data_IF_055841405435
#
_entry.id   IF_055841405435
#
_cell.length_a   1.000
_cell.length_b   1.000
_cell.length_c   1.000
_cell.angle_alpha   90.00
_cell.angle_beta   90.00
_cell.angle_gamma   90.00
#
_symmetry.space_group_name_H-M   'P 1'
#
loop_
_entity.id
_entity.type
_entity.pdbx_description
1 polymer ?
#
# COMPACT_ATOMS: atom_id res chain seq x y z
N UNK A 1 33.15 33.83 -44.06
CA UNK A 1 33.36 32.54 -42.86
C UNK A 1 32.30 32.70 -41.77
N UNK A 2 31.47 34.02 -41.76
CA UNK A 2 30.90 34.41 -40.96
C UNK A 2 29.41 33.56 -40.36
N UNK A 3 28.89 32.74 -41.09
CA UNK A 3 27.50 32.08 -40.77
C UNK A 3 27.61 30.40 -40.07
N UNK A 4 29.09 29.89 -39.88
CA UNK A 4 29.84 28.79 -39.61
C UNK A 4 29.82 28.66 -37.73
N UNK A 5 29.53 30.01 -37.29
CA UNK A 5 29.75 30.73 -35.94
C UNK A 5 28.44 30.61 -35.75
N UNK A 6 27.35 31.20 -36.10
CA UNK A 6 25.76 31.00 -35.84
C UNK A 6 24.99 29.86 -36.29
N UNK A 7 25.53 28.84 -36.93
CA UNK A 7 24.69 27.67 -36.89
C UNK A 7 25.49 26.70 -35.59
N UNK A 8 27.00 26.43 -35.32
CA UNK A 8 27.13 25.87 -34.06
C UNK A 8 26.33 26.28 -33.34
N UNK A 9 25.67 27.62 -32.74
CA UNK A 9 25.43 28.22 -31.58
C UNK A 9 24.15 27.73 -31.71
N UNK A 10 23.16 27.71 -32.64
CA UNK A 10 22.06 27.61 -33.06
C UNK A 10 21.75 25.93 -32.58
N UNK A 11 22.81 25.21 -32.99
CA UNK A 11 22.93 23.56 -32.94
C UNK A 11 23.12 23.20 -30.94
N UNK A 12 24.30 24.04 -30.82
CA UNK A 12 23.95 24.06 -29.17
C UNK A 12 23.12 23.94 -28.52
N UNK A 13 21.77 25.10 -28.59
CA UNK A 13 20.85 25.90 -28.12
C UNK A 13 19.75 24.64 -28.63
N UNK A 14 19.75 24.21 -29.79
CA UNK A 14 18.20 22.58 -29.85
C UNK A 14 19.16 21.90 -29.20
N UNK A 15 20.57 21.97 -28.41
CA UNK A 15 21.02 20.32 -28.31
C UNK A 15 20.49 20.82 -26.82
N UNK A 16 20.79 21.73 -25.96
CA UNK A 16 20.15 22.02 -24.59
C UNK A 16 19.07 21.90 -24.31
N UNK A 17 18.31 22.22 -25.96
CA UNK A 17 16.68 21.93 -25.56
C UNK A 17 15.90 20.84 -25.57
N UNK A 18 17.04 19.57 -26.35
CA UNK A 18 16.54 18.17 -26.47
C UNK A 18 17.14 17.64 -25.28
N UNK A 19 17.86 18.21 -24.42
CA UNK A 19 18.57 17.10 -23.30
C UNK A 19 17.69 17.80 -22.81
N UNK A 20 16.69 18.79 -21.91
CA UNK A 20 15.78 19.60 -21.12
C UNK A 20 15.24 18.41 -21.22
N UNK A 21 14.14 18.34 -22.89
CA UNK A 21 12.84 17.62 -22.81
C UNK A 21 13.00 15.99 -22.18
N UNK A 22 14.18 15.67 -22.76
CA UNK A 22 15.22 14.27 -22.85
C UNK A 22 15.00 13.69 -21.46
N UNK A 23 15.15 15.20 -20.29
CA UNK A 23 15.20 14.66 -18.75
C UNK A 23 13.86 14.90 -17.95
N UNK A 24 13.17 15.62 -18.70
CA UNK A 24 11.60 16.05 -18.46
C UNK A 24 10.34 14.56 -18.56
N UNK A 25 11.13 13.98 -19.94
CA UNK A 25 10.31 12.92 -20.58
C UNK A 25 10.62 11.39 -19.09
N UNK A 26 12.20 11.35 -19.04
CA UNK A 26 12.84 10.66 -18.26
C UNK A 26 11.78 10.96 -16.84
N UNK A 27 11.86 11.85 -16.33
CA UNK A 27 11.12 12.12 -14.75
C UNK A 27 9.59 11.65 -14.92
N UNK A 28 9.25 12.07 -15.99
CA UNK A 28 7.58 11.74 -16.18
C UNK A 28 7.30 10.18 -16.00
N UNK A 29 8.45 9.74 -16.96
CA UNK A 29 8.20 8.22 -17.04
C UNK A 29 8.55 7.23 -15.26
N UNK A 30 9.74 8.14 -14.82
CA UNK A 30 10.04 7.49 -13.65
C UNK A 30 8.67 7.52 -12.57
N UNK A 31 7.99 9.11 -12.49
CA UNK A 31 6.83 9.55 -11.54
C UNK A 31 5.66 8.27 -12.24
N UNK A 32 5.18 8.16 -13.03
CA UNK A 32 4.21 7.15 -13.44
C UNK A 32 4.82 5.69 -12.96
N UNK A 33 6.05 5.52 -13.74
CA UNK A 33 6.59 3.42 -13.17
C UNK A 33 6.18 3.72 -11.39
N UNK A 34 6.86 4.79 -10.72
CA UNK A 34 6.28 4.84 -9.30
C UNK A 34 4.98 4.67 -8.57
N UNK A 35 3.62 5.32 -9.17
CA UNK A 35 2.86 5.52 -9.00
C UNK A 35 1.99 3.64 -9.39
N UNK A 36 2.33 3.55 -10.42
CA UNK A 36 1.70 2.27 -10.86
C UNK A 36 2.37 1.41 -9.59
N UNK A 37 3.33 1.17 -9.18
CA UNK A 37 3.89 0.44 -8.41
C UNK A 37 3.01 0.61 -6.61
N UNK A 38 2.74 1.67 -6.42
CA UNK A 38 2.10 2.10 -5.36
C UNK A 38 0.77 1.77 -5.54
N UNK A 39 0.27 2.00 -6.64
CA UNK A 39 -1.28 1.26 -6.65
C UNK A 39 -1.51 0.07 -6.52
N UNK A 40 -0.20 -1.07 -7.23
CA UNK A 40 -0.33 -2.05 -7.43
C UNK A 40 0.15 -2.79 -5.58
N UNK A 41 0.92 -2.22 -4.72
CA UNK A 41 1.08 -2.30 -3.31
C UNK A 41 -0.19 -2.20 -2.62
N UNK A 42 -1.02 -1.23 -2.88
CA UNK A 42 -2.32 -0.72 -2.31
C UNK A 42 -3.48 -1.32 -2.69
N UNK A 43 -3.56 -1.99 -3.66
CA UNK A 43 -4.39 -3.23 -3.76
C UNK A 43 -4.05 -4.46 -3.46
N UNK A 44 -2.64 -4.95 -3.16
CA UNK A 44 -2.49 -6.38 -2.57
C UNK A 44 -1.80 -5.72 -1.24
N UNK A 45 -2.51 -4.40 -0.65
CA UNK A 45 -2.32 -4.47 1.01
C UNK A 45 -3.98 -4.37 0.85
N UNK A 46 -4.78 -4.22 0.74
CA UNK A 46 -6.00 -4.31 0.66
C UNK A 46 -6.76 -5.76 0.92
N UNK A 47 -6.16 -6.45 -0.35
CA UNK A 47 -6.67 -8.37 -0.66
C UNK A 47 -5.84 -8.84 0.73
N UNK A 48 -4.84 -8.48 0.76
CA UNK A 48 -4.37 -9.11 2.52
C UNK A 48 -4.89 -8.64 3.65
N UNK A 49 -5.76 -7.44 3.84
CA UNK A 49 -6.32 -6.87 4.54
C UNK A 49 -7.68 -7.81 4.98
N UNK A 50 -8.13 -7.94 3.32
CA UNK A 50 -9.67 -8.34 3.73
C UNK A 50 -9.36 -9.96 3.97
N UNK A 51 -8.30 -10.74 3.29
CA UNK A 51 -8.01 -12.09 3.64
C UNK A 51 -8.00 -12.46 5.29
N UNK A 52 -7.06 -11.47 5.91
CA UNK A 52 -7.13 -11.21 7.06
C UNK A 52 -8.46 -11.11 8.07
N UNK A 53 -9.21 -10.13 7.21
CA UNK A 53 -10.66 -10.29 8.16
C UNK A 53 -11.45 -11.35 8.22
N UNK A 54 -11.43 -12.06 6.69
CA UNK A 54 -12.17 -13.42 6.67
C UNK A 54 -11.75 -14.68 7.57
N UNK A 55 -10.43 -14.47 7.70
CA UNK A 55 -9.91 -15.55 8.31
C UNK A 55 -10.21 -15.39 9.75
N UNK A 56 -9.98 -14.51 10.56
CA UNK A 56 -10.46 -13.83 12.08
C UNK A 56 -11.86 -13.96 12.26
N UNK A 57 -12.45 -13.38 11.24
CA UNK A 57 -14.14 -14.04 11.52
C UNK A 57 -14.34 -15.54 11.63
N UNK A 58 -13.58 -16.35 10.52
CA UNK A 58 -14.06 -18.00 10.91
C UNK A 58 -13.11 -18.38 12.15
N UNK A 59 -11.99 -18.14 12.68
CA UNK A 59 -11.36 -18.24 13.88
C UNK A 59 -12.89 -17.55 15.01
N UNK A 60 -13.09 -16.77 14.71
CA UNK A 60 -13.95 -16.10 16.04
C UNK A 60 -15.43 -17.46 16.10
N UNK A 61 -15.74 -17.96 14.54
CA UNK A 61 -16.29 -18.53 14.54
C UNK A 61 -16.20 -19.51 15.34
N UNK A 62 -15.28 -20.67 15.27
CA UNK A 62 -14.86 -21.53 15.52
C UNK A 62 -14.30 -21.66 17.27
N UNK A 63 -13.84 -20.53 17.67
CA UNK A 63 -13.59 -20.36 19.07
C UNK A 63 -14.28 -18.10 19.47
N UNK A 64 -14.93 -18.40 20.09
CA UNK A 64 -15.93 -17.58 20.41
C UNK A 64 -14.68 -16.61 21.39
N UNK A 65 -13.91 -16.85 21.90
CA UNK A 65 -12.68 -16.46 22.21
C UNK A 65 -11.36 -16.18 22.03
N UNK A 66 -11.18 -16.98 20.74
CA UNK A 66 -9.86 -16.42 19.79
C UNK A 66 -9.67 -15.37 20.01
N UNK A 67 -7.83 -14.92 20.38
CA UNK A 67 -7.30 -14.24 20.20
C UNK A 67 -6.20 -14.15 19.34
N UNK A 68 -5.76 -13.24 18.44
CA UNK A 68 -4.66 -13.56 17.46
C UNK A 68 -3.58 -13.05 18.22
N UNK A 69 -2.60 -14.18 18.12
CA UNK A 69 -1.55 -14.44 18.50
C UNK A 69 0.10 -13.96 18.29
N UNK A 70 -0.07 -13.39 17.10
CA UNK A 70 0.74 -12.59 16.05
C UNK A 70 0.49 -12.08 14.80
N UNK A 71 1.26 -11.78 13.86
CA UNK A 71 1.21 -11.05 12.35
C UNK A 71 1.35 -12.04 12.04
N UNK A 72 -0.04 -12.31 10.58
CA UNK A 72 -0.41 -13.47 9.77
C UNK A 72 0.38 -12.82 8.20
N UNK A 73 0.99 -13.48 7.67
CA UNK A 73 1.89 -13.53 6.26
C UNK A 73 0.31 -13.95 5.32
N UNK A 74 0.32 -13.10 4.32
CA UNK A 74 -0.69 -13.67 3.69
C UNK A 74 0.11 -12.82 2.04
N UNK A 75 0.74 -14.00 1.23
CA UNK A 75 1.26 -13.48 -0.02
C UNK A 75 2.62 -12.72 -0.17
N UNK A 76 3.36 -12.38 1.31
CA UNK A 76 4.67 -11.55 1.50
C UNK A 76 4.00 -10.83 1.90
N UNK A 77 3.16 -10.13 2.40
CA UNK A 77 2.57 -9.54 3.13
C UNK A 77 2.05 -9.47 4.42
N UNK A 78 2.59 -8.73 5.08
CA UNK A 78 2.37 -8.88 7.30
C UNK A 78 1.27 -8.05 7.56
N UNK A 79 0.26 -8.75 8.19
CA UNK A 79 -0.97 -8.55 8.36
C UNK A 79 -1.24 -8.86 9.89
N UNK A 80 -1.68 -7.58 10.91
CA UNK A 80 -1.51 -7.54 12.33
C UNK A 80 -3.34 -7.85 12.00
N UNK A 81 -4.26 -9.37 12.68
CA UNK A 81 -5.08 -8.75 13.34
C UNK A 81 -5.25 -8.20 14.39
N UNK A 82 -6.35 -7.46 14.79
CA UNK A 82 -6.44 -7.18 16.11
C UNK A 82 -8.45 -7.12 16.08
N UNK A 83 -8.41 -7.88 17.25
CA UNK A 83 -10.07 -8.09 17.96
C UNK A 83 -10.43 -7.92 19.14
N UNK A 84 -11.21 -6.85 18.90
CA UNK A 84 -11.72 -5.89 20.20
C UNK A 84 -12.69 -6.35 20.68
N UNK A 85 -12.97 -7.61 21.52
CA UNK A 85 -13.99 -7.82 22.36
C UNK A 85 -14.28 -7.25 23.39
N UNK A 86 -15.65 -7.09 23.61
CA UNK A 86 -16.39 -6.73 25.07
C UNK A 86 -15.22 -7.51 26.14
N UNK A 87 -15.09 -6.64 27.04
CA UNK A 87 -14.70 -7.45 28.92
C UNK A 87 -16.01 -8.06 28.99
N UNK A 88 -15.88 -9.81 29.01
CA UNK A 88 -17.63 -10.01 29.01
C UNK A 88 -17.70 -11.20 28.78
N UNK A 89 -17.46 -11.37 27.19
CA UNK A 89 -17.63 -12.77 26.54
C UNK A 89 -16.74 -14.06 26.89
N UNK A 90 -15.51 -13.74 27.59
CA UNK A 90 -14.84 -14.89 28.16
C UNK A 90 -14.57 -14.65 30.09
N UNK A 91 -15.55 -13.92 30.44
CA UNK A 91 -15.80 -13.67 31.94
C UNK A 91 -16.72 -13.10 32.25
N UNK A 92 -17.17 -13.89 33.29
CA UNK A 92 -19.06 -13.37 33.46
C UNK A 92 -19.27 -12.57 33.59
N UNK A 93 -20.98 -12.60 33.28
CA UNK A 93 -21.62 -11.72 32.29
C UNK A 93 -22.01 -10.68 32.59
N UNK A 94 -21.73 -9.30 31.85
CA UNK A 94 -22.35 -7.83 31.64
C UNK A 94 -23.11 -7.93 30.30
N UNK A 95 -24.44 -6.96 29.98
CA UNK A 95 -24.31 -6.98 28.83
C UNK A 95 -23.93 -6.03 27.84
N UNK A 96 -23.28 -6.35 26.52
CA UNK A 96 -22.64 -5.47 25.53
C UNK A 96 -23.78 -5.01 24.68
N UNK A 97 -23.75 -3.65 24.66
CA UNK A 97 -24.21 -2.73 23.88
C UNK A 97 -23.78 -2.39 22.38
N UNK A 98 -22.64 -3.02 22.08
CA UNK A 98 -21.92 -2.97 20.68
C UNK A 98 -21.40 -3.90 19.90
N UNK A 99 -21.02 -3.72 18.93
CA UNK A 99 -20.96 -5.21 18.04
C UNK A 99 -19.36 -5.17 17.55
N UNK A 100 -18.70 -6.68 18.02
CA UNK A 100 -17.42 -7.08 17.97
C UNK A 100 -16.42 -6.02 16.71
N UNK A 101 -15.54 -5.25 17.09
CA UNK A 101 -15.00 -4.48 15.95
C UNK A 101 -14.07 -5.51 15.65
N UNK A 102 -13.50 -5.83 14.37
CA UNK A 102 -12.20 -6.54 13.76
C UNK A 102 -11.75 -5.92 13.03
N UNK A 103 -10.45 -4.79 13.24
CA UNK A 103 -9.39 -4.14 12.80
C UNK A 103 -8.05 -5.07 12.40
N UNK A 104 -7.90 -4.92 10.76
CA UNK A 104 -6.34 -5.38 10.32
C UNK A 104 -5.77 -4.15 9.92
N UNK A 105 -4.26 -4.14 10.19
CA UNK A 105 -3.24 -3.66 9.76
C UNK A 105 -2.58 -3.91 9.37
N UNK A 106 -2.29 -3.48 8.07
CA UNK A 106 -1.24 -3.95 7.28
C UNK A 106 0.41 -3.22 6.90
N UNK A 107 1.70 -4.18 7.53
CA UNK A 107 2.52 -3.34 7.46
C UNK A 107 3.66 -4.36 6.60
N UNK A 108 4.00 -2.92 5.55
CA UNK A 108 5.08 -3.15 4.27
C UNK A 108 6.60 -3.13 5.12
#
# INVERSE_FOLDING_TARGET
MKNRGFVLTFAMVAAILIAIVCMALLAMASNEAHRARFHRLRSQALYASEAGVTWAQEQLRLNGCWSPAGPLAVNGVSVVVTVSACPGVCTPPGPCPTPREISTRVAY
#
